data_IF_020253762447
#
_entry.id   IF_020253762447
#
_cell.length_a   1.000
_cell.length_b   1.000
_cell.length_c   1.000
_cell.angle_alpha   90.00
_cell.angle_beta   90.00
_cell.angle_gamma   90.00
#
_symmetry.space_group_name_H-M   'P 1'
#
loop_
_entity.id
_entity.type
_entity.pdbx_description
1 polymer ?
#
# COMPACT_ATOMS: atom_id res chain seq x y z
N UNK A 1 16.38 15.27 33.18
CA UNK A 1 15.88 14.35 32.36
C UNK A 1 15.57 14.57 30.96
N UNK A 2 16.59 14.39 30.07
CA UNK A 2 17.04 14.36 28.30
C UNK A 2 17.51 12.76 28.04
N UNK A 3 16.51 12.10 27.48
CA UNK A 3 16.97 11.05 26.87
C UNK A 3 17.09 11.53 25.44
N UNK A 4 18.12 11.02 25.26
CA UNK A 4 18.40 11.59 23.97
C UNK A 4 18.03 10.21 23.03
N UNK A 5 17.58 10.92 22.03
CA UNK A 5 17.64 9.96 20.60
C UNK A 5 18.51 9.64 19.79
N UNK A 6 19.08 8.61 20.21
CA UNK A 6 20.29 8.00 19.47
C UNK A 6 19.48 7.46 18.00
N UNK A 7 20.16 7.73 16.70
CA UNK A 7 19.36 7.65 15.75
C UNK A 7 19.66 6.29 15.14
N UNK A 8 18.84 5.45 14.65
CA UNK A 8 18.88 4.20 14.58
C UNK A 8 20.16 3.29 13.86
N UNK A 9 20.63 4.26 13.10
CA UNK A 9 22.33 4.48 13.09
C UNK A 9 23.47 3.87 13.90
N UNK A 10 22.92 4.86 15.17
CA UNK A 10 23.99 5.05 16.30
C UNK A 10 23.47 3.88 16.90
N UNK A 11 22.27 3.54 17.01
CA UNK A 11 22.29 1.59 17.79
C UNK A 11 22.54 0.90 16.57
N UNK A 12 22.73 0.68 15.26
CA UNK A 12 23.56 -0.13 14.42
C UNK A 12 24.86 -0.04 14.59
N UNK A 13 25.30 1.14 15.11
CA UNK A 13 26.57 1.21 14.98
C UNK A 13 27.32 0.85 16.01
N UNK A 14 26.55 0.73 17.05
CA UNK A 14 26.66 0.92 18.56
C UNK A 14 26.70 -1.10 18.99
N UNK A 15 26.09 -1.56 18.05
CA UNK A 15 25.84 -2.79 18.16
C UNK A 15 26.62 -3.81 17.53
N UNK A 16 28.33 -3.12 17.29
CA UNK A 16 29.59 -3.74 16.91
C UNK A 16 30.22 -3.93 17.31
N UNK A 17 31.58 -3.96 17.53
CA UNK A 17 33.04 -4.17 17.51
C UNK A 17 33.05 -4.96 16.25
N UNK A 18 31.72 -5.98 15.99
CA UNK A 18 32.05 -7.22 14.72
C UNK A 18 30.75 -7.13 13.99
N UNK A 19 29.83 -5.93 13.62
CA UNK A 19 28.57 -6.46 12.78
C UNK A 19 28.82 -5.07 12.11
N UNK A 20 29.58 -4.87 10.71
CA UNK A 20 29.72 -3.88 10.24
C UNK A 20 28.20 -3.92 8.72
N UNK A 21 26.99 -3.32 9.28
CA UNK A 21 25.95 -2.86 8.37
C UNK A 21 26.50 -1.22 7.36
N UNK A 22 27.23 -1.90 6.57
CA UNK A 22 27.71 -0.72 5.68
C UNK A 22 26.26 -0.41 4.38
N UNK A 23 25.65 0.75 5.12
CA UNK A 23 24.63 1.48 4.45
C UNK A 23 25.22 2.71 3.60
N UNK A 24 25.11 2.37 2.24
CA UNK A 24 25.32 2.98 0.91
C UNK A 24 23.80 3.98 0.04
N UNK A 25 24.14 5.56 0.47
CA UNK A 25 23.24 6.46 0.16
C UNK A 25 24.00 6.30 -1.59
N UNK A 26 23.34 5.94 -2.41
CA UNK A 26 23.61 6.43 -3.88
C UNK A 26 23.00 7.52 -4.36
N UNK A 27 24.08 8.85 -4.02
CA UNK A 27 23.60 10.35 -3.98
C UNK A 27 24.47 9.98 -5.63
N UNK A 28 23.97 10.10 -6.70
CA UNK A 28 24.24 10.95 -7.89
C UNK A 28 24.76 11.95 -8.06
N UNK A 29 26.15 12.27 -8.07
CA UNK A 29 26.90 13.92 -8.20
C UNK A 29 26.88 13.90 -9.54
N UNK A 30 25.88 14.96 -10.31
CA UNK A 30 26.47 15.68 -11.75
C UNK A 30 27.43 16.31 -11.94
N UNK A 31 28.13 15.44 -12.99
CA UNK A 31 29.67 16.31 -13.45
C UNK A 31 28.62 17.80 -13.79
N UNK A 32 29.47 18.68 -13.61
CA UNK A 32 29.50 20.02 -13.91
C UNK A 32 30.78 19.92 -15.38
N UNK A 33 30.02 20.54 -16.49
CA UNK A 33 31.15 20.33 -17.32
C UNK A 33 30.19 21.98 -17.86
N UNK A 34 31.36 23.50 -17.66
CA UNK A 34 31.46 24.67 -18.45
C UNK A 34 31.86 24.33 -19.88
N UNK A 35 30.96 24.91 -20.57
CA UNK A 35 32.27 25.76 -21.59
C UNK A 35 30.99 26.57 -22.34
N UNK A 36 31.26 27.66 -22.01
CA UNK A 36 30.87 28.97 -23.26
C UNK A 36 31.07 29.13 -24.33
N UNK A 37 29.82 29.25 -25.22
CA UNK A 37 30.04 29.85 -26.31
C UNK A 37 28.73 30.67 -26.42
N UNK A 38 28.64 32.08 -26.16
CA UNK A 38 28.21 33.07 -26.95
C UNK A 38 27.54 33.12 -27.79
N UNK A 39 26.33 33.54 -28.13
CA UNK A 39 25.85 34.02 -29.50
C UNK A 39 24.81 35.29 -29.15
N UNK A 40 24.71 36.54 -29.46
CA UNK A 40 23.97 37.67 -29.25
C UNK A 40 22.42 37.36 -30.08
N UNK A 41 21.21 37.41 -29.56
CA UNK A 41 20.21 38.49 -30.47
C UNK A 41 18.87 38.67 -29.52
N UNK A 42 18.78 39.63 -28.90
CA UNK A 42 18.08 41.12 -28.88
C UNK A 42 16.02 41.07 -29.01
N UNK A 43 15.80 41.79 -27.94
CA UNK A 43 14.67 42.05 -27.79
C UNK A 43 14.10 43.08 -28.30
N UNK A 44 12.59 42.87 -29.36
CA UNK A 44 11.78 44.49 -29.19
C UNK A 44 10.73 44.01 -28.83
N UNK A 45 9.54 44.94 -28.67
CA UNK A 45 8.69 45.61 -27.55
C UNK A 45 7.30 45.66 -28.88
N UNK A 46 6.25 45.38 -28.13
CA UNK A 46 4.79 45.54 -28.12
C UNK A 46 4.20 46.46 -29.44
N UNK A 47 2.96 45.78 -29.46
CA UNK A 47 1.98 46.19 -30.06
C UNK A 47 0.53 46.01 -29.31
N UNK A 48 -0.40 46.82 -29.31
CA UNK A 48 -1.72 46.63 -28.70
C UNK A 48 -2.84 46.14 -29.23
N UNK A 49 -4.03 45.77 -28.69
CA UNK A 49 -5.22 45.56 -29.38
C UNK A 49 -5.74 47.10 -30.08
N UNK A 50 -6.70 45.96 -30.75
CA UNK A 50 -8.00 46.41 -31.09
C UNK A 50 -9.37 45.91 -30.53
N UNK A 51 -10.41 46.63 -29.85
CA UNK A 51 -11.24 46.19 -29.90
C UNK A 51 -12.51 45.74 -31.01
N UNK A 52 -13.32 45.54 -31.53
CA UNK A 52 -14.55 45.52 -32.20
C UNK A 52 -15.78 44.77 -32.12
N UNK A 53 -16.59 44.92 -31.19
CA UNK A 53 -17.97 45.48 -31.57
C UNK A 53 -19.20 43.91 -31.77
N UNK A 54 -20.47 44.07 -31.32
CA UNK A 54 -21.41 43.74 -31.28
C UNK A 54 -21.73 43.32 -32.91
N UNK A 55 -22.02 41.59 -32.79
CA UNK A 55 -23.53 41.32 -33.94
C UNK A 55 -23.75 40.47 -33.46
N UNK A 56 -25.41 40.44 -33.35
CA UNK A 56 -26.15 39.60 -33.66
C UNK A 56 -26.45 39.11 -34.53
N UNK A 57 -26.62 37.46 -35.01
CA UNK A 57 -26.73 36.80 -36.07
C UNK A 57 -26.62 35.47 -36.27
N UNK A 58 -27.83 34.73 -35.96
CA UNK A 58 -28.42 33.54 -36.50
C UNK A 58 -27.68 32.74 -36.85
N UNK A 59 -26.58 31.57 -36.66
CA UNK A 59 -26.89 30.19 -37.24
C UNK A 59 -27.77 29.62 -37.22
N UNK A 60 -28.35 29.11 -37.36
CA UNK A 60 -29.77 27.56 -37.11
C UNK A 60 -28.99 26.38 -37.27
N UNK A 61 -29.19 25.65 -36.31
CA UNK A 61 -29.43 24.25 -36.62
C UNK A 61 -28.16 23.60 -38.06
N UNK A 62 -27.67 22.57 -37.11
CA UNK A 62 -27.22 21.18 -37.17
C UNK A 62 -26.61 20.34 -36.30
N UNK A 63 -27.18 19.09 -36.00
CA UNK A 63 -26.26 18.01 -35.14
C UNK A 63 -26.69 17.73 -33.59
N UNK A 64 -27.85 18.17 -33.06
CA UNK A 64 -27.29 17.54 -31.62
C UNK A 64 -29.46 16.81 -31.59
N UNK A 65 -28.98 15.85 -31.80
CA UNK A 65 -30.59 14.40 -31.35
C UNK A 65 -29.66 13.05 -30.96
N UNK A 66 -28.30 13.12 -30.92
CA UNK A 66 -27.80 11.46 -31.11
C UNK A 66 -26.86 11.53 -29.02
N UNK A 67 -26.38 12.53 -28.46
CA UNK A 67 -25.34 12.45 -27.84
C UNK A 67 -26.03 12.93 -26.08
N UNK A 68 -27.09 13.69 -26.79
CA UNK A 68 -27.64 13.63 -24.80
C UNK A 68 -28.85 13.05 -24.20
N UNK A 69 -29.22 11.68 -25.77
CA UNK A 69 -30.03 10.65 -24.81
C UNK A 69 -29.20 9.54 -24.48
N UNK A 70 -28.14 9.27 -24.57
CA UNK A 70 -27.31 8.42 -24.50
C UNK A 70 -26.79 8.52 -22.99
N UNK A 71 -26.08 9.49 -22.82
CA UNK A 71 -25.59 10.10 -21.08
C UNK A 71 -27.00 10.13 -20.09
N UNK A 72 -28.31 10.53 -20.84
CA UNK A 72 -29.28 10.53 -19.62
C UNK A 72 -30.03 8.94 -19.11
N UNK A 73 -29.61 8.06 -20.67
CA UNK A 73 -30.02 6.66 -20.23
C UNK A 73 -28.84 6.23 -19.25
N UNK A 74 -27.68 6.43 -19.53
CA UNK A 74 -26.18 6.18 -18.36
C UNK A 74 -26.86 6.37 -17.08
N UNK A 75 -27.07 7.89 -16.74
CA UNK A 75 -27.37 8.34 -15.36
C UNK A 75 -28.27 7.46 -15.04
N UNK A 76 -29.35 7.10 -15.93
CA UNK A 76 -30.58 6.27 -15.24
C UNK A 76 -29.97 5.21 -14.94
N UNK A 77 -29.59 4.10 -15.43
CA UNK A 77 -28.61 2.58 -15.42
C UNK A 77 -28.23 2.93 -14.06
N UNK A 78 -26.97 4.56 -13.73
CA UNK A 78 -26.23 3.90 -12.76
C UNK A 78 -26.98 4.31 -11.33
N UNK A 79 -27.84 5.27 -11.51
CA UNK A 79 -28.98 5.36 -10.74
C UNK A 79 -29.71 4.63 -10.06
N UNK A 80 -30.37 3.60 -10.91
CA UNK A 80 -31.09 1.76 -10.64
C UNK A 80 -29.94 1.27 -9.59
N UNK A 81 -28.50 1.31 -10.36
CA UNK A 81 -27.74 0.11 -9.56
C UNK A 81 -27.33 0.62 -8.70
N UNK A 82 -27.02 1.98 -8.24
CA UNK A 82 -26.69 2.40 -6.97
C UNK A 82 -27.87 2.23 -5.58
N UNK A 83 -28.94 2.72 -6.20
CA UNK A 83 -30.03 2.76 -5.02
C UNK A 83 -30.37 1.23 -5.05
N UNK A 84 -30.22 0.47 -5.19
CA UNK A 84 -30.05 -1.36 -5.35
C UNK A 84 -29.05 -1.51 -3.57
N UNK A 85 -28.00 -0.53 -3.73
CA UNK A 85 -27.04 -0.29 -2.99
C UNK A 85 -27.62 0.13 -1.92
N UNK A 86 -28.70 0.32 -1.66
CA UNK A 86 -28.85 1.15 -0.63
C UNK A 86 -29.01 2.80 -0.54
N UNK A 87 -28.22 2.82 -1.61
CA UNK A 87 -27.60 4.57 -1.39
C UNK A 87 -28.63 5.43 -2.05
N UNK A 88 -29.50 6.32 -1.30
CA UNK A 88 -30.20 7.41 -1.59
C UNK A 88 -29.50 8.32 -2.67
N UNK A 89 -29.81 8.13 -3.66
CA UNK A 89 -29.40 9.37 -4.27
C UNK A 89 -30.68 10.03 -5.83
N UNK A 90 -31.36 11.29 -5.07
CA UNK A 90 -32.29 11.61 -6.11
C UNK A 90 -31.89 12.38 -6.84
N UNK A 91 -32.77 13.26 -7.52
CA UNK A 91 -32.71 14.09 -8.60
C UNK A 91 -31.85 14.93 -8.76
N UNK A 92 -31.56 15.04 -7.39
CA UNK A 92 -30.08 16.10 -6.45
C UNK A 92 -29.10 15.93 -7.09
N UNK A 93 -28.60 14.31 -7.22
CA UNK A 93 -27.25 13.90 -7.57
C UNK A 93 -26.77 14.06 -9.42
N UNK A 94 -26.25 15.24 -9.60
CA UNK A 94 -25.72 15.72 -10.93
C UNK A 94 -24.48 14.78 -10.52
N UNK A 95 -23.81 14.53 -12.21
CA UNK A 95 -22.67 13.97 -12.75
C UNK A 95 -21.11 14.93 -12.51
N UNK A 96 -20.35 14.79 -12.07
CA UNK A 96 -19.16 15.69 -11.79
C UNK A 96 -19.36 16.22 -10.73
N UNK A 97 -20.40 16.00 -9.59
CA UNK A 97 -20.23 16.46 -8.29
C UNK A 97 -19.64 15.56 -6.90
N UNK A 98 -19.26 15.47 -5.84
CA UNK A 98 -19.70 14.91 -4.93
C UNK A 98 -20.57 15.05 -3.88
N UNK A 99 -21.11 14.40 -2.97
CA UNK A 99 -22.70 14.12 -2.40
C UNK A 99 -22.11 13.25 -0.85
N UNK A 100 -22.36 13.92 0.00
CA UNK A 100 -21.69 13.50 1.37
C UNK A 100 -22.91 12.45 2.03
N UNK A 101 -23.67 11.76 1.96
CA UNK A 101 -25.02 10.85 2.26
C UNK A 101 -24.73 10.08 3.48
N UNK A 102 -25.60 9.87 3.94
CA UNK A 102 -25.47 8.49 5.42
C UNK A 102 -25.29 7.14 4.68
N UNK A 103 -24.17 6.58 5.54
CA UNK A 103 -23.81 5.17 4.24
C UNK A 103 -25.03 4.43 5.02
N UNK A 104 -25.13 3.63 4.06
CA UNK A 104 -26.31 2.34 4.46
C UNK A 104 -26.32 1.33 4.99
N UNK A 105 -24.24 1.10 4.85
CA UNK A 105 -23.61 0.40 5.70
C UNK A 105 -23.92 0.53 7.22
N UNK A 106 -23.00 1.59 7.73
CA UNK A 106 -23.17 1.82 8.95
C UNK A 106 -23.86 2.78 9.36
N UNK A 107 -24.48 3.29 8.64
CA UNK A 107 -25.66 4.17 8.80
C UNK A 107 -25.30 5.81 9.63
N UNK A 108 -24.19 5.71 9.75
CA UNK A 108 -22.96 6.89 10.19
C UNK A 108 -23.11 7.05 11.60
N UNK A 109 -23.27 5.85 11.86
CA UNK A 109 -22.22 5.05 13.39
C UNK A 109 -23.29 5.66 14.31
N UNK A 110 -22.65 5.90 15.52
CA UNK A 110 -23.22 6.59 17.07
C UNK A 110 -23.80 7.90 16.82
N UNK A 111 -22.92 8.91 15.91
CA UNK A 111 -23.26 10.10 15.15
C UNK A 111 -24.33 10.78 14.27
N UNK A 112 -24.71 9.01 13.47
CA UNK A 112 -25.61 9.26 12.22
C UNK A 112 -24.79 10.61 11.21
N UNK A 113 -23.25 10.15 11.43
CA UNK A 113 -22.56 11.22 10.40
C UNK A 113 -22.97 10.61 9.21
N UNK A 114 -23.20 11.67 8.14
CA UNK A 114 -23.24 11.92 6.77
C UNK A 114 -22.14 11.34 6.22
N UNK A 115 -20.83 10.49 6.43
CA UNK A 115 -19.65 9.78 5.96
C UNK A 115 -19.70 8.99 4.63
N UNK A 116 -20.31 9.31 3.70
CA UNK A 116 -20.62 8.71 2.60
C UNK A 116 -19.87 9.59 1.63
N UNK A 117 -19.51 9.85 1.15
CA UNK A 117 -18.92 10.09 -0.01
C UNK A 117 -18.98 9.22 -1.81
N UNK A 118 -20.36 9.75 -2.19
CA UNK A 118 -20.74 9.74 -3.26
C UNK A 118 -20.69 10.53 -4.74
N UNK A 119 -20.03 9.82 -5.89
CA UNK A 119 -20.13 10.84 -7.51
C UNK A 119 -20.43 9.98 -8.49
N UNK A 120 -21.31 10.51 -9.48
CA UNK A 120 -21.08 10.05 -10.78
C UNK A 120 -20.02 10.94 -11.96
N UNK A 121 -19.07 9.95 -12.46
CA UNK A 121 -18.42 11.21 -13.24
C UNK A 121 -18.79 11.89 -14.06
N UNK A 122 -18.19 12.75 -14.47
CA UNK A 122 -18.83 14.00 -15.89
C UNK A 122 -19.00 13.07 -16.84
N UNK A 123 -18.18 11.98 -17.43
CA UNK A 123 -18.22 11.42 -18.22
C UNK A 123 -19.77 10.10 -18.27
N UNK A 124 -20.18 9.95 -17.38
CA UNK A 124 -21.58 9.55 -16.95
C UNK A 124 -21.21 7.79 -17.05
N UNK A 125 -20.06 7.57 -17.13
CA UNK A 125 -19.23 6.05 -17.25
C UNK A 125 -19.58 5.31 -15.74
N UNK A 126 -19.26 6.12 -15.05
CA UNK A 126 -18.61 5.80 -13.56
C UNK A 126 -19.85 6.31 -12.83
N UNK A 127 -20.11 5.51 -11.46
CA UNK A 127 -20.69 5.65 -10.22
C UNK A 127 -19.87 5.49 -9.41
N UNK A 128 -18.94 5.88 -8.24
CA UNK A 128 -18.45 5.69 -7.39
C UNK A 128 -18.60 6.07 -6.22
N UNK A 129 -18.20 5.53 -4.95
CA UNK A 129 -18.73 5.89 -3.35
C UNK A 129 -17.30 5.18 -2.51
N UNK A 130 -17.41 6.09 -1.43
CA UNK A 130 -16.45 5.88 -0.33
C UNK A 130 -16.72 5.98 0.90
N UNK A 131 -16.95 5.53 2.37
CA UNK A 131 -17.52 5.64 3.54
C UNK A 131 -16.14 5.70 4.22
N UNK A 132 -16.35 7.62 5.01
CA UNK A 132 -15.01 7.67 5.91
C UNK A 132 -15.44 7.93 7.09
N UNK A 133 -16.22 6.92 7.51
CA UNK A 133 -16.54 6.51 8.51
C UNK A 133 -16.05 5.54 9.27
N UNK A 134 -14.95 5.64 10.66
CA UNK A 134 -13.85 5.27 11.23
C UNK A 134 -14.14 4.20 11.08
N UNK A 135 -14.97 3.24 11.28
CA UNK A 135 -15.09 1.97 11.54
C UNK A 135 -15.71 1.02 10.11
N UNK A 136 -16.00 1.83 9.15
CA UNK A 136 -16.89 1.23 7.83
C UNK A 136 -16.14 1.66 6.88
N UNK A 137 -15.69 2.38 6.47
CA UNK A 137 -14.77 2.00 5.17
C UNK A 137 -15.11 1.23 3.95
N UNK A 138 -16.44 1.63 3.46
CA UNK A 138 -17.47 0.72 2.59
C UNK A 138 -17.00 1.29 1.22
N UNK A 139 -16.47 0.81 0.21
CA UNK A 139 -16.62 1.74 -1.00
C UNK A 139 -16.87 0.92 -2.33
N UNK A 140 -16.95 1.55 -3.26
CA UNK A 140 -17.36 0.91 -4.72
C UNK A 140 -17.26 1.62 -5.72
N UNK A 141 -17.58 0.89 -6.79
CA UNK A 141 -17.93 1.77 -8.13
C UNK A 141 -18.70 0.64 -9.05
N UNK A 142 -19.73 1.31 -9.81
CA UNK A 142 -20.65 0.71 -10.72
C UNK A 142 -20.52 1.35 -12.01
N UNK A 143 -20.56 0.40 -13.39
CA UNK A 143 -20.32 1.09 -14.40
C UNK A 143 -22.34 1.04 -15.36
N UNK A 144 -21.92 2.48 -16.21
CA UNK A 144 -23.49 2.39 -16.68
C UNK A 144 -23.41 1.43 -18.22
N UNK A 145 -22.10 0.64 -18.28
CA UNK A 145 -22.88 -0.09 -19.54
C UNK A 145 -23.05 -1.82 -19.11
N UNK A 146 -23.62 -1.78 -20.65
CA UNK A 146 -24.58 -2.91 -20.33
C UNK A 146 -24.42 -4.35 -20.99
N UNK A 147 -23.66 -4.94 -21.02
CA UNK A 147 -24.06 -5.81 -21.37
C UNK A 147 -25.37 -7.24 -20.78
N UNK A 148 -26.31 -6.81 -21.09
CA UNK A 148 -27.05 -7.88 -20.64
C UNK A 148 -27.31 -9.26 -21.34
N UNK A 149 -27.40 -10.31 -20.38
CA UNK A 149 -28.55 -11.03 -21.05
C UNK A 149 -29.79 -11.25 -20.18
N UNK A 150 -30.98 -11.15 -21.31
CA UNK A 150 -32.39 -11.16 -20.40
C UNK A 150 -32.35 -12.10 -19.74
N UNK A 151 -33.43 -11.58 -18.84
CA UNK A 151 -33.94 -12.26 -17.82
C UNK A 151 -33.23 -13.68 -17.11
N UNK A 152 -33.55 -12.66 -15.65
CA UNK A 152 -33.24 -14.11 -14.63
C UNK A 152 -32.03 -14.49 -14.21
N UNK A 153 -31.16 -13.83 -13.98
CA UNK A 153 -29.86 -14.40 -13.20
C UNK A 153 -28.97 -12.93 -12.14
N UNK A 154 -29.43 -13.11 -11.41
CA UNK A 154 -28.63 -12.31 -10.26
C UNK A 154 -27.11 -12.87 -10.16
N UNK A 155 -26.35 -12.13 -11.12
CA UNK A 155 -25.02 -11.78 -11.29
C UNK A 155 -24.15 -10.64 -10.78
N UNK A 156 -23.95 -10.90 -9.29
CA UNK A 156 -22.63 -9.99 -8.99
C UNK A 156 -22.35 -8.70 -9.47
N UNK A 157 -23.08 -7.27 -9.01
CA UNK A 157 -22.26 -6.20 -8.44
C UNK A 157 -20.95 -6.41 -8.21
N UNK A 158 -20.03 -5.99 -8.70
CA UNK A 158 -18.58 -6.11 -8.59
C UNK A 158 -18.13 -4.90 -7.33
N UNK A 159 -18.77 -4.82 -6.35
CA UNK A 159 -18.73 -4.76 -4.53
C UNK A 159 -17.29 -4.93 -4.60
N UNK A 160 -16.32 -4.64 -4.71
CA UNK A 160 -14.91 -4.76 -3.85
C UNK A 160 -15.12 -4.47 -2.58
N UNK A 161 -16.01 -4.86 -1.64
CA UNK A 161 -15.82 -4.78 -0.38
C UNK A 161 -14.38 -5.28 0.31
N UNK A 162 -13.66 -5.15 0.24
CA UNK A 162 -12.44 -5.69 0.80
C UNK A 162 -12.94 -6.20 1.82
N UNK A 163 -12.68 -7.66 2.13
CA UNK A 163 -13.50 -8.58 3.19
C UNK A 163 -12.95 -7.68 3.89
N UNK A 164 -13.61 -7.11 5.04
CA UNK A 164 -12.99 -7.44 6.40
C UNK A 164 -12.71 -8.67 7.15
N UNK A 165 -11.47 -9.06 6.98
CA UNK A 165 -11.59 -10.14 7.51
C UNK A 165 -11.98 -10.03 9.38
N UNK A 166 -13.13 -10.84 9.36
CA UNK A 166 -13.87 -10.58 10.85
C UNK A 166 -13.05 -12.19 11.08
N UNK A 167 -13.12 -12.21 12.43
CA UNK A 167 -12.76 -13.65 13.35
C UNK A 167 -13.41 -14.96 12.78
N UNK A 168 -14.68 -14.71 12.41
CA UNK A 168 -15.63 -15.75 12.41
C UNK A 168 -14.89 -16.66 10.51
N UNK A 169 -14.00 -15.91 9.78
CA UNK A 169 -13.69 -16.05 8.41
C UNK A 169 -12.20 -16.67 8.34
N UNK A 170 -11.57 -16.30 9.79
CA UNK A 170 -9.97 -17.07 9.68
C UNK A 170 -9.63 -17.95 11.21
N UNK A 171 -10.06 -19.18 11.33
CA UNK A 171 -9.93 -20.20 12.71
C UNK A 171 -8.51 -20.15 12.99
N UNK A 172 -7.63 -19.41 13.90
CA UNK A 172 -6.19 -19.36 14.11
C UNK A 172 -6.80 -20.17 15.48
N UNK A 173 -5.29 -21.00 16.01
CA UNK A 173 -5.25 -21.03 17.40
C UNK A 173 -3.65 -20.69 17.67
N UNK A 174 -3.43 -20.53 18.72
CA UNK A 174 -1.93 -20.32 19.70
C UNK A 174 -1.27 -21.62 18.85
N UNK A 175 0.54 -21.03 18.96
CA UNK A 175 0.88 -21.94 18.60
C UNK A 175 1.35 -23.25 19.39
N UNK A 176 1.34 -24.42 18.46
CA UNK A 176 1.72 -25.55 19.38
C UNK A 176 3.21 -25.89 19.74
N UNK A 177 3.92 -26.79 20.73
CA UNK A 177 5.12 -26.79 20.67
C UNK A 177 6.19 -26.69 19.39
N UNK A 178 5.57 -27.54 18.09
CA UNK A 178 6.18 -27.98 17.03
C UNK A 178 6.73 -26.57 16.42
N UNK A 179 5.72 -26.08 16.53
CA UNK A 179 6.20 -24.53 16.00
C UNK A 179 6.81 -23.43 16.62
N UNK A 180 6.21 -23.51 17.91
CA UNK A 180 7.19 -23.14 19.31
C UNK A 180 8.57 -23.49 18.65
N UNK A 181 8.99 -24.95 18.50
CA UNK A 181 10.69 -25.62 18.49
C UNK A 181 11.21 -24.67 16.98
N UNK A 182 10.15 -24.56 16.24
CA UNK A 182 10.90 -24.33 14.73
C UNK A 182 11.05 -22.86 14.47
N UNK A 183 10.53 -22.07 15.60
CA UNK A 183 11.18 -20.14 15.42
C UNK A 183 11.97 -20.50 16.84
N UNK A 184 12.73 -21.23 17.71
CA UNK A 184 13.15 -21.17 18.60
C UNK A 184 14.44 -22.21 18.02
N UNK A 185 14.78 -22.72 17.01
CA UNK A 185 15.84 -22.99 16.01
C UNK A 185 16.21 -21.91 15.29
N UNK A 186 15.26 -21.34 15.06
CA UNK A 186 15.63 -19.47 14.48
C UNK A 186 15.85 -18.81 15.17
N UNK A 187 16.46 -19.04 16.78
CA UNK A 187 16.46 -18.13 17.58
C UNK A 187 15.45 -16.86 17.95
N UNK A 188 14.15 -16.96 17.38
CA UNK A 188 13.27 -16.50 17.58
C UNK A 188 12.10 -17.16 18.82
N UNK A 189 12.11 -15.94 19.60
CA UNK A 189 11.38 -16.10 21.17
C UNK A 189 9.70 -16.34 21.22
N UNK A 190 9.23 -17.02 21.82
CA UNK A 190 7.49 -17.08 22.10
C UNK A 190 7.42 -15.54 22.50
N UNK A 191 7.63 -14.97 22.81
CA UNK A 191 7.81 -13.44 23.43
C UNK A 191 7.64 -12.55 22.13
N UNK A 192 8.24 -12.61 21.01
CA UNK A 192 8.44 -12.15 19.77
C UNK A 192 7.07 -12.49 18.71
N UNK A 193 7.21 -13.86 18.50
CA UNK A 193 6.08 -14.56 18.36
C UNK A 193 4.51 -14.31 18.52
N UNK A 194 4.36 -14.00 20.07
CA UNK A 194 2.80 -13.10 21.12
C UNK A 194 3.15 -11.96 20.69
N UNK A 195 4.12 -11.00 20.64
CA UNK A 195 3.98 -10.08 20.45
C UNK A 195 3.51 -9.20 18.98
N UNK A 196 3.86 -10.52 18.06
CA UNK A 196 3.45 -10.36 16.69
C UNK A 196 2.18 -11.04 16.18
N UNK A 197 1.60 -11.58 17.50
CA UNK A 197 0.50 -12.42 16.73
C UNK A 197 0.56 -12.96 15.73
N UNK A 198 1.67 -13.83 15.61
CA UNK A 198 2.24 -15.27 15.34
C UNK A 198 1.29 -16.23 15.59
N UNK A 199 0.44 -17.12 14.97
CA UNK A 199 -0.61 -17.96 15.46
C UNK A 199 -0.46 -19.17 14.30
N UNK A 200 -0.76 -19.98 14.84
CA UNK A 200 -1.48 -21.66 13.42
C UNK A 200 -2.91 -21.81 13.03
N UNK A 201 -2.51 -21.94 12.07
CA UNK A 201 -4.49 -22.58 11.50
C UNK A 201 -4.98 -23.83 11.97
N UNK A 202 -6.21 -23.45 12.50
CA UNK A 202 -7.16 -24.12 12.91
C UNK A 202 -7.34 -25.73 12.38
N UNK A 203 -6.99 -26.59 12.86
CA UNK A 203 -7.26 -28.14 12.69
C UNK A 203 -6.26 -28.71 12.04
N UNK A 204 -5.15 -27.69 11.78
CA UNK A 204 -3.93 -28.46 10.96
C UNK A 204 -2.33 -27.72 12.02
N UNK A 205 -2.15 -28.47 12.96
CA UNK A 205 -0.46 -28.11 13.41
C UNK A 205 0.55 -27.55 13.39
N UNK A 206 0.42 -27.49 11.61
CA UNK A 206 1.75 -27.45 11.17
C UNK A 206 2.04 -26.07 10.18
N UNK A 207 1.00 -25.54 10.16
CA UNK A 207 0.64 -24.14 9.27
C UNK A 207 0.54 -22.94 10.12
N UNK A 208 1.79 -21.99 9.78
CA UNK A 208 2.30 -21.25 10.78
C UNK A 208 1.25 -20.42 9.74
N UNK A 209 0.71 -19.33 10.31
CA UNK A 209 -0.21 -17.82 10.16
C UNK A 209 0.33 -16.69 10.28
N UNK A 210 0.79 -15.94 9.83
CA UNK A 210 1.03 -14.57 10.28
C UNK A 210 -0.10 -13.55 9.72
N UNK A 211 -0.86 -12.96 10.51
CA UNK A 211 -1.74 -12.27 11.14
C UNK A 211 -1.40 -10.34 11.13
N UNK A 212 -1.73 -10.12 9.37
CA UNK A 212 -1.36 -8.63 9.26
C UNK A 212 -2.27 -7.79 10.11
N UNK A 213 -2.25 -7.20 10.67
CA UNK A 213 -2.83 -6.47 11.59
C UNK A 213 -2.78 -4.81 11.57
N UNK A 214 -4.44 -4.06 11.69
CA UNK A 214 -4.03 -2.66 11.58
C UNK A 214 -4.60 -2.08 12.98
N UNK A 215 -4.39 -1.41 13.69
CA UNK A 215 -4.98 -0.74 15.01
C UNK A 215 -5.54 -2.06 15.55
N UNK A 216 -4.70 -3.58 15.94
CA UNK A 216 -4.97 -4.09 16.36
C UNK A 216 -6.09 -5.34 15.67
N UNK A 217 -6.84 -5.08 14.76
CA UNK A 217 -7.84 -5.89 14.09
C UNK A 217 -7.03 -6.44 13.15
N UNK A 218 -6.94 -7.88 13.05
CA UNK A 218 -6.73 -8.79 11.70
C UNK A 218 -7.51 -8.32 10.64
N UNK A 219 -6.29 -8.04 9.22
CA UNK A 219 -6.82 -7.52 8.08
C UNK A 219 -6.65 -7.88 6.87
N UNK A 220 -5.23 -9.19 7.60
CA UNK A 220 -4.99 -9.86 5.94
C UNK A 220 -4.30 -11.46 7.34
N UNK A 221 -4.52 -12.86 6.19
CA UNK A 221 -3.37 -13.17 6.87
C UNK A 221 -2.27 -14.00 5.72
N UNK A 222 -1.49 -14.55 6.14
CA UNK A 222 -0.35 -15.21 5.36
C UNK A 222 0.14 -16.85 6.08
N UNK A 223 -0.41 -17.49 5.03
CA UNK A 223 -0.07 -18.73 5.50
C UNK A 223 1.25 -18.85 4.89
N UNK A 224 1.87 -20.13 5.84
CA UNK A 224 3.37 -20.97 5.37
C UNK A 224 3.05 -22.31 6.09
N UNK A 225 3.43 -23.26 5.12
CA UNK A 225 4.23 -24.45 5.84
C UNK A 225 5.29 -24.89 6.07
N UNK A 226 5.54 -25.98 6.90
CA UNK A 226 7.35 -25.68 7.03
C UNK A 226 7.69 -26.53 5.82
N UNK A 227 7.30 -26.83 5.11
CA UNK A 227 7.87 -27.12 3.64
C UNK A 227 7.77 -26.14 2.56
N UNK A 228 7.70 -24.60 3.39
CA UNK A 228 7.66 -23.36 2.55
C UNK A 228 6.76 -23.17 1.63
N UNK A 229 5.28 -24.00 1.27
CA UNK A 229 4.39 -23.58 0.66
C UNK A 229 3.41 -21.98 1.22
N UNK A 230 3.54 -21.10 0.54
CA UNK A 230 2.44 -20.00 1.13
C UNK A 230 0.99 -19.81 0.34
N UNK A 231 0.36 -18.85 1.25
CA UNK A 231 -0.89 -18.60 0.26
C UNK A 231 -1.52 -17.58 1.53
N UNK A 232 -2.12 -16.28 1.07
CA UNK A 232 -2.93 -15.58 1.60
C UNK A 232 -4.13 -15.49 1.20
N UNK A 233 -4.89 -14.82 2.27
CA UNK A 233 -6.11 -14.54 2.51
C UNK A 233 -6.66 -13.76 0.69
N UNK A 234 -7.62 -14.23 0.29
CA UNK A 234 -8.40 -13.68 -0.98
C UNK A 234 -8.81 -12.51 -0.71
N UNK A 235 -9.08 -11.59 -1.59
CA UNK A 235 -9.85 -10.27 -1.27
C UNK A 235 -9.84 -9.76 -0.19
N UNK A 236 -8.39 -9.57 0.44
CA UNK A 236 -8.26 -9.03 1.97
C UNK A 236 -7.33 -7.40 0.99
N UNK A 237 -7.13 -6.60 1.96
CA UNK A 237 -6.33 -5.35 1.08
C UNK A 237 -4.86 -5.79 1.70
N UNK A 238 -3.73 -5.42 0.73
CA UNK A 238 -2.45 -5.85 1.00
C UNK A 238 -1.67 -4.53 1.69
N UNK A 239 -1.07 -5.00 3.36
CA UNK A 239 -0.28 -4.49 4.22
C UNK A 239 0.43 -5.01 4.32
N UNK A 240 1.54 -4.15 4.98
CA UNK A 240 3.10 -4.68 5.57
C UNK A 240 2.61 -5.39 6.54
N UNK A 241 3.46 -6.14 6.80
CA UNK A 241 3.38 -6.79 8.13
C UNK A 241 3.99 -6.03 9.16
N UNK A 242 2.93 -6.19 10.56
CA UNK A 242 3.75 -5.59 11.48
C UNK A 242 3.66 -3.58 11.09
N UNK A 243 2.41 -2.76 10.45
CA UNK A 243 2.66 -1.71 10.03
C UNK A 243 1.77 -1.27 11.40
N UNK A 244 1.19 -1.45 12.42
CA UNK A 244 0.99 -1.51 13.78
C UNK A 244 2.40 -0.88 14.93
N UNK A 245 3.67 -1.22 14.69
CA UNK A 245 4.86 -0.99 14.87
C UNK A 245 5.54 0.09 14.32
N UNK A 246 5.16 1.14 13.72
CA UNK A 246 5.44 2.18 12.92
C UNK A 246 4.88 3.23 13.16
N UNK A 247 3.68 3.08 14.13
CA UNK A 247 2.42 4.34 13.84
C UNK A 247 3.16 5.73 14.79
N UNK A 248 4.22 5.61 15.37
CA UNK A 248 4.52 6.59 15.88
C UNK A 248 6.27 7.25 15.41
N UNK A 249 7.13 6.05 14.69
CA UNK A 249 8.11 5.90 14.12
C UNK A 249 8.26 7.15 13.28
N UNK A 250 9.38 7.29 13.52
CA UNK A 250 10.13 8.16 12.82
C UNK A 250 11.31 7.51 11.28
N UNK A 251 12.25 6.40 12.02
CA UNK A 251 12.81 5.93 10.73
C UNK A 251 12.74 4.16 11.31
N UNK A 252 12.07 3.56 10.23
CA UNK A 252 12.08 1.99 10.26
C UNK A 252 12.83 1.21 9.43
N UNK A 253 12.68 -0.09 9.49
CA UNK A 253 13.68 -1.22 8.98
C UNK A 253 12.43 -1.84 7.92
N UNK A 254 11.91 -2.37 6.38
CA UNK A 254 11.90 -2.75 5.94
C UNK A 254 12.40 -3.98 5.79
N UNK A 255 12.26 -5.18 5.95
CA UNK A 255 12.40 -6.28 5.35
C UNK A 255 11.53 -7.33 4.41
N UNK A 256 12.23 -8.28 4.03
CA UNK A 256 11.22 -8.81 2.51
C UNK A 256 10.11 -9.91 2.75
N UNK A 257 10.88 -10.99 4.02
CA UNK A 257 9.73 -11.97 4.87
C UNK A 257 9.68 -11.60 6.30
N UNK A 258 8.27 -12.07 6.54
CA UNK A 258 7.38 -12.11 7.95
C UNK A 258 8.96 -12.71 9.21
N UNK A 259 9.22 -13.68 8.65
CA UNK A 259 10.49 -14.45 9.67
C UNK A 259 11.55 -13.46 9.53
N UNK A 260 12.08 -12.79 8.80
CA UNK A 260 13.15 -11.83 8.77
C UNK A 260 12.86 -10.42 9.83
N UNK A 261 11.07 -9.97 9.74
CA UNK A 261 10.66 -8.70 10.46
C UNK A 261 11.07 -9.43 12.29
N UNK A 262 10.55 -10.68 12.32
CA UNK A 262 10.48 -11.51 13.49
C UNK A 262 12.49 -11.41 14.18
N UNK A 263 12.93 -11.68 13.17
CA UNK A 263 14.37 -11.65 13.63
C UNK A 263 15.35 -10.51 13.59
N UNK A 264 14.99 -9.29 13.44
CA UNK A 264 15.40 -7.91 13.39
C UNK A 264 14.39 -7.14 14.89
N UNK A 265 13.29 -7.93 15.22
CA UNK A 265 12.97 -7.28 16.24
C UNK A 265 13.80 -8.25 17.68
N UNK A 266 14.33 -9.69 17.49
CA UNK A 266 15.23 -10.18 18.27
C UNK A 266 16.26 -9.21 18.58
N UNK A 267 16.90 -8.65 17.16
CA UNK A 267 17.78 -7.29 17.40
C UNK A 267 17.50 -6.51 17.95
N UNK A 268 16.34 -5.89 18.90
CA UNK A 268 16.43 -4.75 19.54
C UNK A 268 15.18 -4.43 18.36
N UNK A 269 14.88 -4.10 17.24
CA UNK A 269 14.43 -3.16 16.63
C UNK A 269 13.26 -3.51 16.54
N UNK A 270 12.35 -2.79 17.00
CA UNK A 270 10.61 -3.31 17.02
C UNK A 270 10.39 -2.35 16.08
N UNK A 271 10.82 -1.71 15.13
CA UNK A 271 10.42 -0.27 14.15
C UNK A 271 10.39 -1.04 12.47
N UNK A 272 10.24 -2.54 12.53
CA UNK A 272 10.25 -2.65 11.71
C UNK A 272 9.21 -3.95 10.82
N UNK A 273 8.84 -3.73 9.76
CA UNK A 273 8.15 -4.19 9.19
C UNK A 273 8.47 -5.35 7.71
N UNK A 274 7.33 -6.17 7.00
CA UNK A 274 7.77 -6.84 6.18
C UNK A 274 6.84 -6.82 5.04
N UNK A 275 7.52 -6.76 3.26
CA UNK A 275 6.76 -6.46 2.81
C UNK A 275 5.45 -8.14 2.17
N UNK A 276 4.46 -8.03 1.81
CA UNK A 276 3.19 -9.31 1.98
C UNK A 276 3.39 -10.53 0.46
N UNK A 277 4.71 -9.81 -0.11
CA UNK A 277 4.45 -10.23 -1.45
C UNK A 277 5.94 -10.38 -1.38
N UNK A 278 6.92 -11.37 -2.14
CA UNK A 278 8.04 -11.57 -2.99
C UNK A 278 8.75 -10.65 -3.77
N UNK A 279 9.94 -10.62 -3.62
CA UNK A 279 10.62 -9.93 -4.72
C UNK A 279 10.09 -9.80 -6.02
N UNK A 280 10.09 -8.75 -7.20
CA UNK A 280 10.07 -9.08 -8.45
C UNK A 280 11.62 -9.78 -8.65
N UNK A 281 11.31 -10.71 -9.90
CA UNK A 281 12.78 -10.99 -10.41
C UNK A 281 13.44 -9.72 -11.24
N UNK A 282 12.54 -8.70 -11.79
CA UNK A 282 13.19 -7.61 -12.66
C UNK A 282 12.34 -6.25 -12.14
N UNK A 283 13.46 -5.07 -12.02
CA UNK A 283 13.21 -3.84 -11.42
C UNK A 283 12.78 -3.27 -12.90
N UNK A 284 11.34 -2.83 -13.10
CA UNK A 284 10.82 -2.07 -13.95
C UNK A 284 11.32 -1.18 -14.56
N UNK A 285 12.13 -1.52 -15.88
CA UNK A 285 12.70 -0.25 -16.90
C UNK A 285 11.48 0.76 -17.41
N UNK A 286 10.50 0.71 -16.75
CA UNK A 286 9.29 1.76 -17.59
C UNK A 286 9.14 2.70 -15.77
N UNK A 287 8.26 4.56 -16.40
CA UNK A 287 7.99 4.78 -15.61
C UNK A 287 7.17 4.21 -14.25
N UNK A 288 7.40 4.73 -13.00
CA UNK A 288 6.43 4.49 -12.11
C UNK A 288 4.74 4.47 -12.65
N UNK A 289 3.89 2.76 -12.33
CA UNK A 289 2.70 3.34 -13.14
C UNK A 289 1.72 4.35 -11.78
N UNK A 290 0.81 4.77 -11.93
CA UNK A 290 -0.11 5.35 -11.64
C UNK A 290 -0.79 4.74 -9.69
N UNK A 291 -0.66 5.74 -9.20
CA UNK A 291 -0.98 4.38 -7.41
C UNK A 291 -2.16 3.60 -7.70
N UNK A 292 -3.36 3.67 -8.54
CA UNK A 292 -4.38 2.67 -8.95
C UNK A 292 -4.05 1.66 -9.98
N UNK A 293 -3.19 1.59 -10.58
CA UNK A 293 -2.31 0.44 -11.72
C UNK A 293 -1.22 -0.11 -10.77
N UNK A 294 -0.94 -0.02 -10.08
CA UNK A 294 0.11 -0.44 -8.98
C UNK A 294 0.14 -1.44 -8.42
N UNK A 295 -0.45 -2.74 -8.93
CA UNK A 295 -1.50 -3.44 -8.10
C UNK A 295 -0.10 -4.17 -7.46
N UNK A 296 1.32 -4.01 -7.61
CA UNK A 296 2.11 -5.12 -7.49
C UNK A 296 2.29 -4.93 -5.59
N UNK A 297 2.13 -3.39 -5.49
CA UNK A 297 2.66 -2.77 -4.60
C UNK A 297 2.08 -1.87 -3.38
N UNK A 298 0.46 -2.55 -4.36
CA UNK A 298 -0.65 -1.58 -3.49
C UNK A 298 -0.59 -1.76 -1.86
N UNK A 299 0.31 -2.36 -1.04
CA UNK A 299 0.57 -2.39 -0.03
C UNK A 299 1.64 -0.97 0.75
N UNK A 300 2.19 -0.59 -0.28
CA UNK A 300 3.00 1.00 0.15
C UNK A 300 1.44 1.90 0.13
N UNK A 301 1.05 1.62 -1.00
CA UNK A 301 -0.04 2.53 -1.17
C UNK A 301 -1.21 2.82 -0.17
N UNK A 302 -1.64 1.63 0.32
CA UNK A 302 -2.25 1.38 1.29
C UNK A 302 -1.62 1.79 2.65
N UNK A 303 -0.35 1.66 3.19
CA UNK A 303 0.11 2.19 4.24
C UNK A 303 0.72 3.52 4.51
N UNK A 304 0.26 4.35 2.72
CA UNK A 304 0.94 5.80 2.74
C UNK A 304 1.08 6.65 4.19
N UNK A 305 -0.21 6.28 4.25
CA UNK A 305 -0.30 7.77 5.95
C UNK A 305 0.96 6.79 6.78
N UNK A 306 1.39 6.32 7.29
CA UNK A 306 2.35 5.55 7.61
C UNK A 306 3.82 6.12 7.58
N UNK A 307 3.97 5.37 5.83
CA UNK A 307 5.17 5.70 5.17
C UNK A 307 5.19 7.29 5.03
N UNK A 308 4.69 7.94 4.67
CA UNK A 308 5.10 9.33 4.72
C UNK A 308 5.58 10.34 6.07
N UNK A 309 5.45 9.96 7.27
CA UNK A 309 5.81 10.64 8.27
C UNK A 309 7.64 10.35 8.22
N UNK A 310 7.79 9.41 7.69
CA UNK A 310 8.97 8.54 7.36
C UNK A 310 10.15 9.59 7.15
N UNK A 311 11.78 9.96 7.81
CA UNK A 311 12.58 10.88 7.41
C UNK A 311 13.44 9.84 6.87
N UNK A 312 13.28 8.48 7.45
CA UNK A 312 13.95 7.29 7.05
C UNK A 312 13.89 6.13 6.99
N UNK A 313 14.29 5.20 5.81
CA UNK A 313 13.66 4.19 5.56
C UNK A 313 14.96 2.97 5.49
N UNK A 314 15.15 2.55 6.48
CA UNK A 314 16.01 0.76 5.91
C UNK A 314 15.57 0.24 5.27
N UNK A 315 16.57 -0.93 3.56
CA UNK A 315 15.94 -1.49 2.89
C UNK A 315 16.66 -2.42 3.30
N UNK A 316 16.48 -3.61 4.37
CA UNK A 316 16.97 -4.81 4.65
C UNK A 316 16.33 -6.17 3.85
N UNK A 317 16.02 -6.29 2.69
CA UNK A 317 16.07 -7.27 1.37
C UNK A 317 16.77 -7.93 1.38
N UNK A 318 16.93 -9.32 0.73
CA UNK A 318 17.51 -10.38 0.79
C UNK A 318 18.71 -9.80 -0.29
N UNK A 319 20.13 -10.54 0.01
CA UNK A 319 21.38 -10.51 -0.43
C UNK A 319 21.22 -11.05 -2.27
N UNK A 320 20.03 -11.16 -2.49
CA UNK A 320 20.28 -12.26 -3.80
C UNK A 320 19.43 -10.93 -5.02
N UNK A 321 19.40 -11.15 -6.58
CA UNK A 321 18.90 -10.19 -7.47
C UNK A 321 17.74 -10.30 -7.19
N UNK A 322 16.78 -10.96 -6.67
CA UNK A 322 15.03 -10.36 -6.27
C UNK A 322 15.17 -9.55 -5.63
N UNK A 323 16.08 -9.86 -4.27
CA UNK A 323 15.87 -8.69 -3.22
C UNK A 323 16.50 -7.42 -3.56
N UNK A 324 17.40 -7.44 -4.05
CA UNK A 324 18.12 -5.87 -4.75
C UNK A 324 17.17 -5.57 -5.88
N UNK A 325 16.02 -6.39 -6.61
CA UNK A 325 15.42 -5.60 -7.56
C UNK A 325 14.49 -4.58 -6.18
N UNK A 326 13.86 -5.73 -5.38
CA UNK A 326 12.66 -5.28 -4.61
C UNK A 326 12.73 -3.96 -3.70
N UNK A 327 14.22 -4.07 -3.35
CA UNK A 327 14.99 -2.58 -2.63
C UNK A 327 14.79 -1.54 -3.31
N UNK A 328 15.30 -1.70 -4.72
CA UNK A 328 15.31 -0.54 -5.94
C UNK A 328 13.66 0.05 -6.01
N UNK A 329 13.05 -1.08 -6.54
CA UNK A 329 11.38 -0.58 -6.47
C UNK A 329 10.82 -0.36 -5.28
N UNK A 330 11.31 -0.69 -4.18
CA UNK A 330 10.95 0.36 -3.16
C UNK A 330 11.32 1.50 -2.89
N UNK A 331 12.57 2.09 -3.05
CA UNK A 331 12.85 3.40 -2.71
C UNK A 331 12.62 4.23 -4.20
N UNK A 332 12.26 3.45 -5.02
CA UNK A 332 11.58 4.53 -5.88
C UNK A 332 9.93 5.23 -6.02
N UNK A 333 9.46 4.14 -5.05
CA UNK A 333 7.86 4.30 -4.86
C UNK A 333 8.24 5.22 -3.24
N UNK A 334 9.33 4.86 -2.72
CA UNK A 334 8.97 5.68 -1.35
C UNK A 334 9.88 6.81 -1.25
N UNK A 335 10.67 7.41 -2.29
CA UNK A 335 11.87 8.33 -2.08
C UNK A 335 13.13 7.72 -1.95
N UNK A 336 13.97 7.23 -2.95
CA UNK A 336 15.21 7.16 -3.11
C UNK A 336 16.37 8.15 -1.82
N UNK A 337 16.51 9.39 -1.60
CA UNK A 337 16.65 10.29 -0.98
C UNK A 337 16.73 9.80 0.62
N UNK A 338 15.82 9.16 1.10
CA UNK A 338 15.42 8.67 2.82
C UNK A 338 15.94 6.94 2.37
N UNK A 339 15.77 6.24 1.85
CA UNK A 339 16.17 4.75 1.46
C UNK A 339 17.27 4.45 1.88
N UNK A 340 17.67 3.99 2.90
CA UNK A 340 19.26 3.23 2.85
C UNK A 340 18.90 1.65 3.18
N UNK A 341 19.84 1.24 1.59
CA UNK A 341 20.09 -0.35 1.55
C UNK A 341 21.18 -0.89 2.58
N UNK A 342 20.64 -2.02 3.34
CA UNK A 342 21.85 -3.06 3.94
C UNK A 342 22.37 -3.61 3.07
N UNK A 343 23.67 -3.82 3.24
CA UNK A 343 24.90 -4.75 2.88
C UNK A 343 24.86 -5.79 3.79
N UNK A 344 24.78 -6.85 3.60
CA UNK A 344 24.85 -7.87 4.71
C UNK A 344 25.98 -8.03 4.71
N UNK A 345 26.82 -8.55 6.03
CA UNK A 345 28.18 -8.94 6.38
C UNK A 345 28.80 -10.46 5.34
N UNK A 346 29.42 -10.58 4.95
CA UNK A 346 30.31 -11.95 4.95
C UNK A 346 30.07 -12.50 5.47
N UNK A 347 29.87 -14.08 5.68
CA UNK A 347 29.90 -15.43 5.94
C UNK A 347 31.40 -15.83 5.77
N UNK A 348 31.59 -16.16 4.39
CA UNK A 348 32.85 -16.40 4.18
C UNK A 348 33.58 -15.80 2.67
N UNK A 349 35.04 -15.39 1.90
CA UNK A 349 35.06 -14.96 1.27
C UNK A 349 34.27 -14.94 -0.16
N UNK A 350 33.41 -15.36 -0.07
CA UNK A 350 32.61 -16.08 -1.37
C UNK A 350 31.06 -15.83 -1.04
N UNK A 351 30.55 -15.78 0.44
CA UNK A 351 29.13 -15.98 -0.01
C UNK A 351 29.18 -14.64 1.58
N UNK A 352 27.77 -14.15 1.24
CA UNK A 352 27.09 -13.01 2.53
C UNK A 352 26.00 -13.92 2.92
N UNK A 353 25.54 -13.24 4.09
CA UNK A 353 24.32 -13.45 4.48
C UNK A 353 23.38 -13.45 3.76
N UNK A 354 21.97 -14.09 4.16
CA UNK A 354 21.11 -13.72 2.70
C UNK A 354 20.31 -12.70 2.81
N UNK A 355 20.31 -12.70 4.72
CA UNK A 355 18.89 -12.02 5.15
C UNK A 355 18.97 -11.87 6.69
N UNK A 356 17.96 -11.66 7.48
CA UNK A 356 17.91 -11.19 8.85
C UNK A 356 17.99 -12.49 9.94
N UNK A 357 17.31 -13.58 9.12
CA UNK A 357 17.27 -14.76 9.50
C UNK A 357 18.35 -15.66 9.49
N UNK A 358 19.29 -15.36 8.78
CA UNK A 358 20.63 -16.22 8.76
C UNK A 358 21.71 -15.73 9.12
N UNK A 359 21.63 -14.29 9.64
CA UNK A 359 22.10 -13.19 10.16
C UNK A 359 22.35 -14.10 12.21
N UNK A 360 23.08 -14.64 12.80
CA UNK A 360 23.02 -15.41 14.02
C UNK A 360 24.13 -14.25 14.75
N UNK A 361 24.42 -12.99 14.17
CA UNK A 361 25.34 -12.14 14.96
C UNK A 361 24.30 -11.02 15.58
N UNK A 362 23.16 -10.87 14.92
CA UNK A 362 21.92 -9.84 15.28
C UNK A 362 21.70 -9.82 16.92
N UNK A 363 21.97 -10.71 17.69
CA UNK A 363 21.21 -11.21 18.92
C UNK A 363 22.12 -10.41 20.06
N UNK A 364 21.84 -9.57 21.02
CA UNK A 364 22.32 -9.19 21.95
C UNK A 364 23.12 -9.93 22.98
N UNK A 365 22.96 -11.29 23.01
CA UNK A 365 22.90 -12.34 24.08
C UNK A 365 24.22 -13.13 23.62
N UNK A 366 25.09 -12.93 22.76
CA UNK A 366 26.31 -13.88 22.79
C UNK A 366 27.50 -12.66 22.72
#
# INVERSE_FOLDING_TARGET
>A
MATSALSLTNQLCRFSSEVHFLFINKNFSTPKSTRLISHVWSYSKTTRIPALHSANGYIKEAIEEGEGMVDSDKVRVLKQKIEVLGIKCDDSCFPGQYYHLLCPKCKGGKTMERSLSFNITQDVDVAMWRCFGTSCGWTGQAFADSRMPIAGVNKIFKVKSSKQVTPENVVLEPLGDKLIAYFSERMISEETLRRNAVMQMSGDKYIIAFTYRQNGAIVGCKYRTMEKRFWQEKDTRKWLYGIDDINEATEIIIVEGEIDKLSVEEAGFRNCVSVPGGAPQIVSAKDLPSIQKDRAYQYLWNSKEYLDKLSRIVLATDSDTSGRSLAEELARRLGKERCWVVRWPKKDDSRCFKDANEDKTLNPWE
#
